data_IF_042514658237
#
_entry.id   IF_042514658237
#
_cell.length_a   1.000
_cell.length_b   1.000
_cell.length_c   1.000
_cell.angle_alpha   90.00
_cell.angle_beta   90.00
_cell.angle_gamma   90.00
#
_symmetry.space_group_name_H-M   'P 1'
#
loop_
_entity.id
_entity.type
_entity.pdbx_description
1 polymer ?
#
# COMPACT_ATOMS: atom_id res chain seq x y z
N UNK A 1 -16.58 -8.63 4.81
CA UNK A 1 -15.06 -8.76 5.18
C UNK A 1 -15.52 -8.76 6.60
N UNK A 2 -15.93 -7.84 7.02
CA UNK A 2 -15.63 -7.32 8.48
C UNK A 2 -16.36 -9.09 9.13
N UNK A 3 -17.25 -10.06 9.09
CA UNK A 3 -17.53 -10.68 9.59
C UNK A 3 -16.26 -12.15 9.18
N UNK A 4 -15.53 -12.27 8.02
CA UNK A 4 -14.32 -12.75 8.57
C UNK A 4 -13.36 -12.24 9.11
N UNK A 5 -13.13 -11.06 9.30
CA UNK A 5 -12.11 -10.68 10.49
C UNK A 5 -12.39 -10.71 11.89
N UNK A 6 -13.53 -11.08 11.97
CA UNK A 6 -13.89 -11.60 13.14
C UNK A 6 -13.89 -13.21 13.29
N UNK A 7 -13.85 -14.10 11.98
CA UNK A 7 -13.46 -15.21 12.14
C UNK A 7 -12.26 -15.34 12.13
N UNK A 8 -11.06 -14.37 11.59
CA UNK A 8 -10.05 -14.15 11.75
C UNK A 8 -9.27 -14.28 13.05
N UNK A 9 -10.00 -13.54 14.07
CA UNK A 9 -9.49 -12.95 14.94
C UNK A 9 -10.32 -14.06 16.30
N UNK A 10 -10.96 -15.05 16.07
CA UNK A 10 -11.27 -16.27 16.61
C UNK A 10 -10.45 -17.32 16.35
N UNK A 11 -9.67 -17.70 14.96
CA UNK A 11 -8.82 -18.76 14.61
C UNK A 11 -9.73 -19.70 13.50
N UNK A 12 -10.88 -19.21 13.53
CA UNK A 12 -11.87 -19.90 12.55
C UNK A 12 -11.59 -19.65 11.15
N UNK A 13 -11.87 -20.91 10.40
CA UNK A 13 -11.12 -20.63 8.88
C UNK A 13 -11.94 -20.20 8.31
N UNK A 14 -11.32 -18.94 7.85
CA UNK A 14 -12.13 -18.46 6.68
C UNK A 14 -12.44 -18.77 4.97
N UNK A 15 -13.53 -18.25 4.62
CA UNK A 15 -14.38 -18.77 3.66
C UNK A 15 -15.28 -17.22 2.89
N UNK A 16 -15.08 -17.25 1.78
CA UNK A 16 -15.36 -16.13 1.05
C UNK A 16 -16.77 -17.24 0.63
N UNK A 17 -17.95 -16.27 0.89
CA UNK A 17 -19.58 -16.61 0.48
C UNK A 17 -19.39 -17.28 -1.45
N UNK A 18 -19.83 -18.28 -2.08
CA UNK A 18 -19.77 -18.37 -3.22
C UNK A 18 -20.42 -17.49 -3.79
N UNK A 19 -21.62 -16.66 -3.04
CA UNK A 19 -22.09 -16.05 -3.89
C UNK A 19 -21.75 -14.43 -4.07
N UNK A 20 -20.88 -14.42 -3.40
CA UNK A 20 -19.89 -12.97 -3.47
C UNK A 20 -18.75 -13.12 -4.93
N UNK A 21 -18.17 -14.19 -4.91
CA UNK A 21 -17.60 -14.52 -5.54
C UNK A 21 -18.29 -15.07 -7.01
N UNK A 22 -19.21 -15.41 -7.06
CA UNK A 22 -20.25 -15.55 -8.56
C UNK A 22 -20.46 -13.34 -8.87
N UNK A 23 -20.77 -13.10 -7.90
CA UNK A 23 -21.26 -11.72 -8.33
C UNK A 23 -20.34 -10.82 -8.79
N UNK A 24 -19.03 -10.74 -7.94
CA UNK A 24 -17.81 -10.35 -8.74
C UNK A 24 -17.43 -11.27 -10.20
N UNK A 25 -17.88 -12.55 -10.11
CA UNK A 25 -17.36 -13.02 -11.68
C UNK A 25 -18.45 -12.24 -12.67
N UNK A 26 -20.14 -12.31 -12.64
CA UNK A 26 -20.96 -11.63 -13.50
C UNK A 26 -20.81 -10.02 -13.55
N UNK A 27 -20.19 -9.71 -12.80
CA UNK A 27 -19.81 -7.64 -13.31
C UNK A 27 -18.31 -7.36 -14.09
N UNK A 28 -17.37 -8.73 -13.30
CA UNK A 28 -15.63 -8.84 -15.05
C UNK A 28 -16.66 -9.36 -16.14
N UNK A 29 -17.66 -10.13 -16.32
CA UNK A 29 -17.56 -10.71 -17.67
C UNK A 29 -19.10 -10.35 -18.03
N UNK A 30 -19.50 -8.96 -17.91
CA UNK A 30 -20.44 -8.10 -18.11
C UNK A 30 -19.73 -7.12 -19.34
N UNK A 31 -20.04 -7.35 -20.89
CA UNK A 31 -19.18 -6.56 -22.00
C UNK A 31 -20.14 -5.62 -22.19
N UNK A 32 -21.38 -4.99 -21.52
CA UNK A 32 -22.15 -4.07 -21.20
C UNK A 32 -21.66 -3.17 -20.49
N UNK A 33 -21.00 -3.34 -19.73
CA UNK A 33 -20.37 -2.44 -18.74
C UNK A 33 -19.26 -1.98 -19.02
N UNK A 34 -19.26 -0.32 -18.59
CA UNK A 34 -17.80 -0.04 -19.07
C UNK A 34 -17.23 -0.36 -18.14
N UNK A 35 -15.43 -0.39 -18.80
CA UNK A 35 -14.80 -1.22 -18.27
C UNK A 35 -14.04 -0.24 -17.05
N UNK A 36 -13.93 1.29 -16.79
CA UNK A 36 -13.51 1.60 -15.34
C UNK A 36 -14.29 1.17 -14.19
N UNK A 37 -15.93 1.22 -14.63
CA UNK A 37 -16.66 0.79 -13.74
C UNK A 37 -16.64 -0.57 -13.51
N UNK A 38 -16.48 -1.55 -14.06
CA UNK A 38 -16.16 -2.93 -13.67
C UNK A 38 -14.61 -2.73 -12.67
N UNK A 39 -13.71 -2.26 -13.12
CA UNK A 39 -12.51 -2.05 -12.35
C UNK A 39 -12.41 -1.57 -11.04
N UNK A 40 -13.55 -0.51 -11.03
CA UNK A 40 -13.94 -0.22 -9.56
C UNK A 40 -14.96 -0.89 -8.51
N UNK A 41 -15.40 -1.77 -9.15
CA UNK A 41 -16.50 -2.56 -8.36
C UNK A 41 -16.15 -3.72 -8.35
N UNK A 42 -15.10 -4.30 -8.94
CA UNK A 42 -13.97 -5.45 -8.60
C UNK A 42 -12.86 -5.05 -7.30
N UNK A 43 -12.48 -3.72 -7.36
CA UNK A 43 -11.66 -3.08 -6.28
C UNK A 43 -12.17 -3.38 -4.92
N UNK A 44 -11.42 -4.32 -4.29
CA UNK A 44 -11.80 -4.35 -2.41
C UNK A 44 -11.51 -3.26 -2.16
N UNK A 45 -12.29 -2.80 -0.70
CA UNK A 45 -11.98 -1.91 0.14
C UNK A 45 -10.39 -1.69 0.79
N UNK A 46 -10.55 -0.13 1.05
CA UNK A 46 -8.73 -0.40 1.05
C UNK A 46 -8.69 -0.75 2.54
N UNK A 47 -7.49 -0.99 3.51
CA UNK A 47 -7.38 -1.41 4.75
C UNK A 47 -7.83 -0.51 6.07
N UNK A 48 -7.68 0.90 5.50
CA UNK A 48 -8.18 1.84 6.20
C UNK A 48 -9.43 1.67 6.09
N UNK A 49 -10.22 1.56 5.52
CA UNK A 49 -11.67 2.16 5.18
C UNK A 49 -12.27 1.37 5.78
N UNK A 50 -11.82 -0.31 5.66
CA UNK A 50 -12.03 -1.60 6.74
C UNK A 50 -12.10 -1.50 8.07
N UNK A 51 -10.86 -1.06 8.50
CA UNK A 51 -10.65 -0.44 9.60
C UNK A 51 -11.57 0.89 10.37
N UNK A 52 -11.73 1.94 9.66
CA UNK A 52 -12.69 2.86 9.57
C UNK A 52 -14.59 2.19 10.31
N UNK A 53 -14.47 1.34 9.50
CA UNK A 53 -15.89 0.59 10.17
C UNK A 53 -15.38 -0.41 11.12
N UNK A 54 -14.33 -0.88 11.81
CA UNK A 54 -14.38 -1.27 13.15
C UNK A 54 -14.29 -0.35 14.32
N UNK A 55 -15.25 -0.57 15.11
CA UNK A 55 -14.78 0.07 16.60
C UNK A 55 -13.47 -0.48 17.72
N UNK A 56 -12.77 -1.52 17.42
CA UNK A 56 -11.14 -1.45 17.56
C UNK A 56 -10.82 -1.96 15.99
N UNK A 57 -9.67 -1.27 16.02
CA UNK A 57 -9.03 -1.68 14.72
C UNK A 57 -8.13 -2.65 14.64
N UNK A 58 -7.61 -3.90 14.13
CA UNK A 58 -7.16 -4.38 13.86
C UNK A 58 -6.34 -4.62 12.85
N UNK A 59 -5.35 -4.05 12.43
CA UNK A 59 -4.34 -3.96 10.94
C UNK A 59 -3.80 -5.29 10.47
N UNK A 60 -3.68 -6.42 11.66
CA UNK A 60 -3.07 -7.51 11.55
C UNK A 60 -3.95 -8.79 10.97
N UNK A 61 -5.39 -8.40 11.30
CA UNK A 61 -6.45 -9.39 10.76
C UNK A 61 -7.27 -8.47 9.45
N UNK A 62 -7.06 -7.20 9.56
CA UNK A 62 -7.75 -6.87 8.38
C UNK A 62 -6.85 -7.38 6.93
N UNK A 63 -5.24 -7.29 7.05
CA UNK A 63 -4.35 -7.21 5.93
C UNK A 63 -4.61 -8.59 6.23
N UNK A 64 -4.51 -9.49 6.82
CA UNK A 64 -5.15 -11.10 6.50
C UNK A 64 -6.34 -11.66 5.57
N UNK A 65 -6.86 -10.68 6.23
CA UNK A 65 -8.18 -11.42 5.41
C UNK A 65 -9.16 -10.26 3.98
N UNK A 66 -7.84 -9.26 3.72
CA UNK A 66 -8.10 -8.85 2.76
C UNK A 66 -6.82 -9.15 1.47
N UNK A 67 -5.94 -9.87 2.26
CA UNK A 67 -5.22 -10.56 1.09
C UNK A 67 -5.64 -12.03 0.97
N UNK A 68 -6.10 -12.55 1.96
CA UNK A 68 -7.19 -13.88 1.68
C UNK A 68 -8.34 -13.88 0.71
N UNK A 69 -9.23 -12.66 0.62
CA UNK A 69 -9.82 -12.41 -0.49
C UNK A 69 -9.57 -12.46 -1.82
N UNK A 70 -8.45 -11.52 -1.69
CA UNK A 70 -7.95 -11.58 -2.95
C UNK A 70 -7.30 -12.22 -3.31
N UNK A 71 -6.37 -13.45 -2.83
CA UNK A 71 -6.24 -14.75 -3.56
C UNK A 71 -7.08 -15.66 -3.49
N UNK A 72 -8.13 -15.44 -2.90
CA UNK A 72 -9.20 -16.83 -2.88
C UNK A 72 -10.18 -16.30 -4.29
N UNK A 73 -10.39 -14.84 -4.27
CA UNK A 73 -11.00 -14.82 -5.89
C UNK A 73 -10.07 -14.65 -7.00
N UNK A 74 -8.83 -14.36 -7.13
CA UNK A 74 -7.87 -14.85 -7.71
C UNK A 74 -7.79 -15.88 -8.66
N UNK A 75 -7.72 -17.26 -7.57
CA UNK A 75 -7.94 -18.46 -7.19
C UNK A 75 -9.24 -19.11 -8.63
N UNK A 76 -10.31 -18.40 -7.56
CA UNK A 76 -11.66 -18.81 -8.12
C UNK A 76 -11.75 -18.33 -10.01
N UNK A 77 -11.08 -17.16 -10.07
CA UNK A 77 -11.45 -16.18 -11.32
C UNK A 77 -10.72 -16.34 -11.99
N UNK A 78 -9.54 -17.48 -11.98
CA UNK A 78 -8.10 -17.00 -13.00
C UNK A 78 -8.43 -17.05 -14.02
N UNK A 79 -9.07 -18.22 -14.90
CA UNK A 79 -9.41 -17.74 -16.25
C UNK A 79 -9.97 -16.32 -16.79
N UNK A 80 -10.81 -16.39 -15.97
CA UNK A 80 -11.50 -14.93 -16.34
C UNK A 80 -10.77 -13.39 -15.77
N UNK A 81 -9.97 -13.73 -15.20
CA UNK A 81 -8.76 -12.44 -15.04
C UNK A 81 -7.78 -12.82 -16.01
N UNK A 82 -7.13 -13.73 -16.52
CA UNK A 82 -6.31 -14.36 -17.52
C UNK A 82 -7.00 -13.56 -18.79
N UNK A 83 -8.25 -13.91 -19.26
CA UNK A 83 -9.22 -13.44 -20.24
C UNK A 83 -9.15 -12.09 -20.54
N UNK A 84 -9.17 -11.87 -18.82
CA UNK A 84 -9.13 -9.95 -19.11
C UNK A 84 -7.94 -9.10 -19.40
N UNK A 85 -7.02 -9.27 -18.81
CA UNK A 85 -5.69 -9.29 -19.48
C UNK A 85 -5.30 -9.09 -20.91
N UNK A 86 -5.80 -10.47 -21.18
CA UNK A 86 -5.54 -10.79 -22.30
C UNK A 86 -6.44 -9.86 -23.41
N UNK A 87 -7.30 -9.39 -23.44
CA UNK A 87 -8.35 -8.86 -24.37
C UNK A 87 -8.46 -7.32 -24.05
N UNK A 88 -7.65 -6.83 -23.10
CA UNK A 88 -7.59 -5.44 -22.76
C UNK A 88 -5.80 -5.24 -23.19
N UNK A 89 -5.22 -6.03 -23.33
CA UNK A 89 -3.74 -5.25 -24.24
C UNK A 89 -4.25 -4.84 -25.18
N UNK A 90 -2.90 -3.95 -25.08
CA UNK A 90 -3.03 -3.14 -26.69
C UNK A 90 -1.40 -2.60 -26.93
N UNK A 91 -0.95 -3.00 -28.18
CA UNK A 91 0.41 -2.72 -28.69
C UNK A 91 0.14 -0.69 -29.34
N UNK A 92 -1.10 -0.70 -29.41
CA UNK A 92 -1.24 1.11 -29.84
C UNK A 92 -0.47 1.68 -29.09
N UNK A 93 -0.16 3.29 -29.66
CA UNK A 93 0.28 3.91 -29.46
C UNK A 93 -0.40 4.81 -28.29
N UNK A 94 0.10 5.19 -27.43
CA UNK A 94 -0.52 6.05 -25.78
C UNK A 94 -1.26 6.57 -26.39
N UNK A 95 -2.25 6.93 -25.63
CA UNK A 95 -3.68 7.89 -25.98
C UNK A 95 -4.26 8.31 -24.44
N UNK A 96 -4.06 9.08 -24.09
CA UNK A 96 -4.80 9.72 -23.15
C UNK A 96 -6.73 9.83 -23.61
N UNK A 97 -7.39 9.29 -23.49
CA UNK A 97 -8.97 9.40 -23.70
C UNK A 97 -9.45 7.92 -22.44
N UNK A 98 -10.73 8.37 -22.53
CA UNK A 98 -11.52 7.56 -21.66
C UNK A 98 -11.84 5.60 -22.22
N UNK A 99 -11.28 5.30 -23.63
CA UNK A 99 -11.59 4.17 -24.26
C UNK A 99 -9.93 3.22 -23.58
N UNK A 100 -9.05 3.89 -23.64
CA UNK A 100 -7.53 3.73 -23.11
C UNK A 100 -7.63 3.80 -21.80
N UNK A 101 -7.74 4.71 -21.27
CA UNK A 101 -8.24 4.46 -20.10
C UNK A 101 -8.61 3.64 -18.59
N UNK A 102 -9.77 3.34 -19.54
CA UNK A 102 -10.52 1.98 -18.80
C UNK A 102 -10.39 1.00 -18.63
N UNK A 103 -9.69 1.01 -20.71
CA UNK A 103 -9.07 -0.56 -20.81
C UNK A 103 -7.66 -0.69 -19.67
N UNK A 104 -6.94 0.06 -19.69
CA UNK A 104 -5.76 0.06 -18.98
C UNK A 104 -6.22 -0.29 -17.15
N UNK A 105 -7.14 0.51 -17.16
CA UNK A 105 -7.43 0.23 -15.53
C UNK A 105 -8.11 -1.24 -15.47
N UNK A 106 -8.81 -1.84 -15.81
CA UNK A 106 -9.78 -3.07 -16.23
C UNK A 106 -8.53 -4.06 -15.95
N UNK A 107 -7.44 -3.78 -17.54
CA UNK A 107 -5.99 -5.07 -17.63
C UNK A 107 -5.32 -4.99 -16.28
N UNK A 108 -5.27 -3.65 -15.71
CA UNK A 108 -4.20 -3.35 -14.10
C UNK A 108 -5.02 -4.16 -13.23
N UNK A 109 -6.18 -4.22 -12.83
CA UNK A 109 -6.95 -5.06 -11.64
C UNK A 109 -6.76 -6.02 -11.22
N UNK A 110 -6.73 -6.69 -12.65
CA UNK A 110 -7.06 -8.07 -13.22
C UNK A 110 -5.43 -8.43 -12.86
N UNK A 111 -4.55 -7.95 -13.72
CA UNK A 111 -3.04 -8.04 -13.21
C UNK A 111 -2.82 -8.10 -11.86
N UNK A 112 -3.26 -6.94 -11.13
CA UNK A 112 -3.04 -7.11 -9.60
C UNK A 112 -3.68 -8.22 -8.68
N UNK A 113 -4.94 -8.82 -9.15
CA UNK A 113 -5.27 -10.19 -8.78
C UNK A 113 -4.70 -11.46 -8.71
N UNK A 114 -4.19 -11.61 -10.47
CA UNK A 114 -3.24 -12.31 -10.73
C UNK A 114 -2.19 -13.20 -9.59
N UNK A 115 -1.30 -11.73 -9.64
CA UNK A 115 -0.04 -11.76 -9.12
C UNK A 115 -0.39 -12.01 -7.63
N UNK A 116 -1.19 -12.17 -6.53
CA UNK A 116 -1.65 -12.87 -5.71
C UNK A 116 -1.60 -14.10 -5.31
N UNK A 117 -1.88 -14.78 -6.86
CA UNK A 117 -1.13 -15.80 -6.88
C UNK A 117 0.03 -17.11 -6.37
N UNK A 118 0.72 -16.31 -6.70
CA UNK A 118 2.12 -16.66 -6.34
C UNK A 118 2.89 -18.03 -7.30
N UNK A 119 2.24 -17.93 -8.35
CA UNK A 119 2.25 -19.20 -9.54
C UNK A 119 3.29 -18.59 -10.54
N UNK A 120 4.61 -19.19 -10.75
CA UNK A 120 5.38 -18.85 -11.66
C UNK A 120 5.02 -18.32 -12.96
N UNK A 121 4.05 -18.80 -13.53
CA UNK A 121 3.78 -18.47 -15.27
C UNK A 121 3.09 -17.34 -14.64
N UNK A 122 2.15 -16.65 -13.84
CA UNK A 122 1.50 -15.45 -13.14
C UNK A 122 2.97 -14.40 -13.41
N UNK A 123 3.90 -14.63 -12.31
CA UNK A 123 5.03 -14.15 -12.08
C UNK A 123 5.91 -13.79 -13.83
N UNK A 124 5.91 -14.79 -14.17
CA UNK A 124 6.69 -14.23 -15.69
C UNK A 124 5.74 -13.48 -16.55
N UNK A 125 4.23 -13.69 -16.45
CA UNK A 125 2.90 -12.97 -17.25
C UNK A 125 3.36 -11.46 -16.82
N UNK A 126 3.18 -11.26 -15.49
CA UNK A 126 2.96 -9.61 -15.31
C UNK A 126 4.74 -9.44 -15.23
N UNK A 127 6.09 -9.79 -15.31
CA UNK A 127 7.07 -9.20 -15.74
C UNK A 127 7.01 -8.85 -17.08
N UNK A 128 6.57 -9.61 -18.05
CA UNK A 128 6.41 -9.29 -19.12
C UNK A 128 5.71 -7.85 -19.34
N UNK A 129 5.07 -8.27 -18.49
CA UNK A 129 3.64 -6.48 -18.58
C UNK A 129 4.69 -5.48 -18.31
N UNK A 130 5.74 -5.59 -17.65
CA UNK A 130 6.67 -4.65 -16.48
C UNK A 130 7.22 -4.54 -17.55
N UNK A 131 8.18 -5.10 -18.22
CA UNK A 131 9.21 -5.24 -19.31
C UNK A 131 8.46 -4.14 -20.91
N UNK A 132 7.42 -5.13 -21.35
CA UNK A 132 7.11 -4.86 -22.36
C UNK A 132 6.05 -3.34 -22.75
N UNK A 133 5.75 -2.86 -21.34
CA UNK A 133 4.99 -1.59 -20.66
C UNK A 133 4.99 -0.34 -21.35
N UNK A 134 4.76 0.53 -22.91
CA UNK A 134 5.16 1.86 -23.11
C UNK A 134 4.78 2.52 -22.71
N UNK A 135 4.29 2.87 -21.35
CA UNK A 135 3.69 3.71 -20.76
C UNK A 135 3.81 3.38 -18.82
N UNK A 136 4.24 4.81 -18.29
CA UNK A 136 4.35 4.56 -16.70
C UNK A 136 2.56 4.03 -16.43
N UNK A 137 1.83 4.25 -17.00
CA UNK A 137 0.48 3.53 -16.17
C UNK A 137 0.52 1.94 -16.13
N UNK A 138 1.15 1.56 -16.92
CA UNK A 138 1.47 -0.04 -17.20
C UNK A 138 2.53 -0.52 -16.68
N UNK A 139 3.32 0.09 -17.10
CA UNK A 139 4.43 -0.56 -16.27
C UNK A 139 4.58 -0.04 -14.63
N UNK A 140 4.46 1.31 -14.20
CA UNK A 140 4.14 0.84 -12.53
C UNK A 140 3.16 0.05 -12.13
N UNK A 141 2.36 -0.40 -12.60
CA UNK A 141 0.98 -1.20 -12.42
C UNK A 141 1.72 -2.74 -12.25
N UNK A 142 2.45 -3.03 -13.27
CA UNK A 142 2.76 -4.30 -13.28
C UNK A 142 4.07 -4.48 -12.06
N UNK A 143 4.88 -3.29 -12.04
CA UNK A 143 5.92 -3.17 -10.92
C UNK A 143 5.30 -3.51 -9.76
N UNK A 144 4.57 -2.90 -9.29
CA UNK A 144 3.42 -3.08 -7.84
C UNK A 144 2.62 -4.08 -7.88
N UNK A 145 2.58 -4.60 -8.82
CA UNK A 145 1.99 -5.96 -8.41
C UNK A 145 3.42 -7.35 -8.19
N UNK A 146 4.56 -7.04 -8.75
CA UNK A 146 5.41 -7.82 -8.61
C UNK A 146 6.41 -7.75 -7.65
N UNK A 147 6.17 -6.57 -6.57
CA UNK A 147 6.82 -5.95 -5.48
C UNK A 147 6.26 -6.53 -4.40
N UNK A 148 5.09 -7.00 -4.43
CA UNK A 148 4.16 -7.68 -2.74
C UNK A 148 4.95 -8.67 -2.51
N UNK A 149 5.46 -10.08 -3.69
CA UNK A 149 6.07 -10.70 -2.69
C UNK A 149 8.11 -10.67 -2.80
N UNK A 150 8.25 -10.65 -1.44
CA UNK A 150 9.49 -11.02 -1.26
C UNK A 150 10.50 -12.30 -2.37
N UNK A 151 11.60 -11.23 -2.60
CA UNK A 151 12.66 -12.56 -3.27
C UNK A 151 12.99 -11.74 -4.92
N UNK A 152 14.32 -12.29 -5.16
CA UNK A 152 14.91 -12.15 -6.18
C UNK A 152 14.03 -10.98 -7.19
N UNK A 153 13.27 -11.75 -8.00
CA UNK A 153 12.32 -10.74 -9.07
C UNK A 153 12.04 -9.88 -7.91
N UNK A 154 11.71 -9.66 -7.05
CA UNK A 154 11.36 -8.03 -6.52
C UNK A 154 12.08 -6.95 -6.86
N UNK A 155 13.29 -7.28 -6.43
CA UNK A 155 14.58 -6.75 -6.00
C UNK A 155 15.37 -6.54 -7.08
N UNK A 156 15.46 -7.29 -8.24
CA UNK A 156 15.54 -7.10 -9.45
C UNK A 156 14.51 -5.97 -10.63
N UNK A 157 13.52 -6.11 -10.27
CA UNK A 157 12.67 -4.85 -10.65
C UNK A 157 12.55 -4.06 -9.99
N UNK A 158 12.82 -3.63 -8.91
CA UNK A 158 13.31 -2.07 -7.89
C UNK A 158 14.22 -1.77 -8.23
N UNK A 159 15.16 -2.35 -9.04
CA UNK A 159 16.71 -2.02 -9.46
C UNK A 159 16.55 -1.40 -11.10
N UNK A 160 16.12 -2.32 -11.83
CA UNK A 160 15.74 -2.21 -13.00
C UNK A 160 14.97 -0.60 -12.89
N UNK A 161 13.58 -0.67 -12.11
CA UNK A 161 12.83 0.55 -13.00
C UNK A 161 13.80 1.57 -12.07
N UNK A 162 14.67 1.99 -10.65
CA UNK A 162 15.24 2.83 -10.32
C UNK A 162 16.49 3.47 -11.22
N UNK A 163 17.25 2.24 -11.75
CA UNK A 163 18.18 2.63 -12.88
C UNK A 163 17.73 3.50 -14.24
N UNK A 164 16.49 2.78 -14.30
CA UNK A 164 15.71 3.18 -16.06
C UNK A 164 15.33 4.99 -15.89
N UNK A 165 14.80 5.42 -14.69
CA UNK A 165 14.42 6.70 -14.26
C UNK A 165 14.80 7.42 -12.97
N UNK A 166 16.52 6.84 -12.29
CA UNK A 166 16.79 8.14 -11.99
C UNK A 166 17.06 9.39 -12.26
N UNK A 167 17.20 9.45 -12.90
CA UNK A 167 17.64 11.32 -13.42
C UNK A 167 15.52 12.24 -13.11
N UNK A 168 14.69 10.87 -13.07
CA UNK A 168 13.35 11.56 -13.05
C UNK A 168 13.27 11.46 -11.59
N UNK A 169 12.64 13.08 -10.98
CA UNK A 169 12.98 13.07 -9.76
C UNK A 169 11.46 12.94 -9.61
N UNK A 170 10.38 12.64 -10.15
CA UNK A 170 9.46 12.51 -9.37
C UNK A 170 8.46 11.09 -9.96
N UNK A 171 9.22 10.61 -10.86
CA UNK A 171 9.02 8.53 -10.81
C UNK A 171 9.66 8.15 -9.93
N UNK A 172 11.02 8.62 -9.55
CA UNK A 172 12.04 7.91 -7.96
C UNK A 172 11.22 8.53 -6.85
N UNK A 173 10.36 9.47 -6.16
CA UNK A 173 9.03 9.74 -5.81
C UNK A 173 8.13 8.47 -5.20
N UNK A 174 7.41 8.25 -6.51
CA UNK A 174 6.95 6.90 -6.84
C UNK A 174 7.34 5.51 -6.46
N UNK A 175 9.10 5.80 -7.04
CA UNK A 175 9.70 4.28 -6.24
C UNK A 175 9.80 4.50 -5.00
N UNK A 176 10.13 5.53 -4.47
CA UNK A 176 10.11 5.48 -2.76
C UNK A 176 9.25 4.88 -2.33
N UNK A 177 7.93 5.56 -2.45
CA UNK A 177 6.15 5.30 -2.27
C UNK A 177 6.08 3.74 -2.73
N UNK A 178 5.89 3.41 -3.68
CA UNK A 178 5.59 1.67 -3.80
C UNK A 178 6.80 1.07 -2.30
N UNK A 179 7.73 1.43 -2.04
CA UNK A 179 8.54 0.14 -1.04
C UNK A 179 8.48 0.59 0.09
N UNK A 180 7.80 2.00 0.17
CA UNK A 180 7.12 2.44 1.77
C UNK A 180 6.18 1.91 2.04
N UNK A 181 5.11 1.66 0.90
CA UNK A 181 3.98 0.89 0.96
C UNK A 181 3.54 -0.38 1.17
N UNK A 182 4.87 -1.13 1.09
CA UNK A 182 5.22 -2.55 1.27
C UNK A 182 4.67 -3.15 2.75
N UNK A 183 3.52 -4.33 2.56
CA UNK A 183 2.79 -4.86 3.56
C UNK A 183 4.11 -6.12 3.66
N UNK A 184 5.16 -6.33 3.15
CA UNK A 184 6.44 -7.45 3.57
C UNK A 184 6.53 -7.07 5.07
N UNK A 185 6.33 -8.04 6.38
CA UNK A 185 6.66 -7.75 7.62
C UNK A 185 8.01 -7.66 7.70
N UNK A 186 8.14 -6.31 8.54
CA UNK A 186 9.50 -6.04 8.96
C UNK A 186 9.72 -4.43 7.92
N UNK A 187 8.73 -4.06 6.98
CA UNK A 187 9.65 -3.39 6.01
C UNK A 187 10.00 -1.94 6.53
N UNK A 188 9.91 -1.45 7.67
CA UNK A 188 10.77 -0.46 8.72
C UNK A 188 12.37 -0.83 7.93
N UNK A 189 12.77 -1.72 8.22
CA UNK A 189 14.16 -1.81 8.11
C UNK A 189 14.32 -1.30 6.26
N UNK A 190 13.43 -1.53 5.20
CA UNK A 190 13.91 -1.40 4.30
C UNK A 190 13.90 0.38 3.84
N UNK A 191 12.50 0.65 4.71
CA UNK A 191 12.72 2.34 4.97
C UNK A 191 13.81 2.75 5.45
N UNK A 192 14.17 2.48 6.53
CA UNK A 192 14.99 2.94 7.00
C UNK A 192 16.71 2.64 6.41
N UNK A 193 16.91 1.53 5.46
CA UNK A 193 18.06 1.67 4.18
C UNK A 193 17.95 2.27 2.99
N UNK A 194 16.61 2.73 2.67
CA UNK A 194 16.24 3.91 1.96
C UNK A 194 16.73 5.32 2.32
N UNK A 195 16.47 5.77 3.74
CA UNK A 195 16.84 7.03 4.42
C UNK A 195 18.43 7.38 3.94
N UNK A 196 18.84 5.96 3.58
CA UNK A 196 20.48 6.45 3.33
C UNK A 196 21.00 6.37 1.35
N UNK A 197 19.55 6.05 1.06
CA UNK A 197 19.52 6.50 -0.54
C UNK A 197 20.64 7.42 -0.93
N UNK A 198 20.99 7.30 -2.31
CA UNK A 198 21.82 8.49 -2.53
C UNK A 198 20.62 9.51 -3.07
N UNK A 199 19.18 9.07 -3.96
CA UNK A 199 18.35 9.55 -4.13
C UNK A 199 17.15 10.86 -3.26
N UNK A 200 17.82 10.22 -1.78
CA UNK A 200 16.98 10.51 -0.79
C UNK A 200 17.44 11.70 -0.20
N UNK A 201 16.83 13.06 0.07
CA UNK A 201 17.25 13.58 1.21
C UNK A 201 16.07 14.50 1.84
N UNK A 202 16.69 14.39 3.25
CA UNK A 202 15.91 14.91 4.04
C UNK A 202 15.41 16.23 4.11
N UNK A 203 15.96 17.03 3.49
CA UNK A 203 15.49 18.31 3.58
C UNK A 203 14.41 18.71 2.00
N UNK A 204 14.73 17.90 1.21
CA UNK A 204 13.74 17.65 0.47
C UNK A 204 12.13 17.39 0.72
N UNK A 205 11.02 18.22 0.76
CA UNK A 205 9.34 17.75 1.64
C UNK A 205 9.00 16.54 1.05
N UNK A 206 8.96 16.26 -0.84
CA UNK A 206 8.75 15.32 -1.37
C UNK A 206 9.10 14.56 -1.31
N UNK A 207 10.47 14.09 -0.96
CA UNK A 207 11.00 12.88 -0.52
C UNK A 207 10.84 12.45 1.01
N UNK A 208 10.66 13.31 1.73
CA UNK A 208 10.24 13.36 3.46
C UNK A 208 8.62 12.51 2.70
N UNK A 209 7.90 13.45 2.47
CA UNK A 209 6.90 12.82 1.93
C UNK A 209 6.26 10.98 1.35
N UNK A 210 7.14 10.93 0.24
CA UNK A 210 6.90 9.86 -0.41
C UNK A 210 7.77 8.45 -0.06
N UNK A 211 8.72 8.90 1.35
CA UNK A 211 9.44 7.53 1.87
C UNK A 211 8.80 7.48 3.39
N UNK A 212 8.95 8.54 4.14
CA UNK A 212 8.63 8.62 5.41
C UNK A 212 7.18 8.59 5.60
N UNK A 213 6.16 9.91 5.12
CA UNK A 213 5.02 10.25 4.61
C UNK A 213 4.18 8.98 4.03
N UNK A 214 4.71 8.40 3.29
CA UNK A 214 3.84 6.94 2.42
C UNK A 214 4.16 5.31 4.09
N UNK A 215 4.93 5.46 4.77
CA UNK A 215 5.29 4.45 5.31
C UNK A 215 3.86 4.08 6.13
N UNK A 216 3.11 4.93 6.57
CA UNK A 216 1.66 5.08 7.25
C UNK A 216 0.92 4.04 6.82
N UNK A 217 1.05 4.22 5.31
CA UNK A 217 0.04 2.96 4.42
C UNK A 217 0.20 1.97 4.18
N UNK A 218 0.85 1.59 4.83
CA UNK A 218 1.09 -0.15 4.90
C UNK A 218 0.74 0.13 6.38
N UNK A 219 -0.82 -0.47 7.05
CA UNK A 219 -1.14 -0.80 8.83
C UNK A 219 -0.49 -1.63 9.14
N UNK A 220 0.08 -3.21 8.59
CA UNK A 220 0.90 -3.90 9.40
C UNK A 220 2.07 -3.36 9.66
N UNK A 221 2.87 -2.81 8.78
CA UNK A 221 4.17 -2.33 9.45
C UNK A 221 4.44 -1.23 10.14
N UNK A 222 3.12 -0.37 9.74
CA UNK A 222 3.31 1.19 11.19
C UNK A 222 2.81 0.55 12.34
N UNK A 223 1.86 -0.33 12.43
CA UNK A 223 1.41 -0.46 13.66
C UNK A 223 1.67 -2.09 14.16
N UNK A 224 3.03 -2.42 13.49
CA UNK A 224 3.39 -3.36 14.13
C UNK A 224 3.44 -3.91 15.81
N UNK A 225 3.32 -4.93 15.77
CA UNK A 225 3.07 -5.30 17.29
C UNK A 225 4.43 -5.18 18.48
N UNK A 226 5.44 -5.20 17.63
CA UNK A 226 6.60 -4.62 18.39
C UNK A 226 6.55 -2.93 19.00
N UNK A 227 6.31 -2.13 17.52
CA UNK A 227 5.83 -0.75 17.98
C UNK A 227 6.94 -0.29 17.29
N UNK A 228 7.89 -0.53 16.36
CA UNK A 228 8.86 -0.51 15.77
C UNK A 228 8.44 0.70 14.39
N UNK A 229 7.00 0.25 13.66
CA UNK A 229 6.51 1.93 12.64
C UNK A 229 6.63 2.91 13.69
N UNK A 230 5.95 2.99 14.85
CA UNK A 230 5.98 4.15 15.76
C UNK A 230 7.11 5.11 16.31
N UNK A 231 8.18 3.83 16.49
CA UNK A 231 9.37 4.87 17.01
C UNK A 231 9.93 5.11 16.16
N UNK A 232 9.77 4.60 14.65
CA UNK A 232 10.55 5.23 13.33
C UNK A 232 9.82 6.53 13.15
N UNK A 233 8.47 6.36 13.47
CA UNK A 233 7.75 7.97 12.62
C UNK A 233 8.26 9.17 13.91
N UNK A 234 8.28 8.63 15.06
CA UNK A 234 8.67 9.44 16.15
C UNK A 234 10.23 10.12 16.28
N UNK A 235 11.09 8.89 15.77
CA UNK A 235 12.73 9.79 15.89
C UNK A 235 12.00 10.38 13.84
N UNK A 236 11.77 10.08 13.18
CA UNK A 236 11.55 10.79 11.96
C UNK A 236 10.97 12.14 12.48
N UNK A 237 10.24 12.46 12.82
CA UNK A 237 9.75 13.75 13.66
C UNK A 237 10.74 14.42 14.29
N UNK A 238 11.13 14.11 15.11
CA UNK A 238 11.97 15.07 16.05
C UNK A 238 13.24 15.44 14.88
N UNK A 239 13.77 14.69 13.87
CA UNK A 239 14.11 14.92 12.98
C UNK A 239 13.73 16.01 11.44
N UNK A 240 12.97 15.94 11.21
CA UNK A 240 12.08 17.12 10.75
C UNK A 240 11.60 17.93 10.82
N UNK A 241 11.23 18.23 11.92
CA UNK A 241 10.83 19.06 12.81
C UNK A 241 11.81 20.37 12.73
N UNK A 242 13.29 20.04 12.99
CA UNK A 242 14.60 20.72 12.99
C UNK A 242 14.91 21.26 11.52
N UNK A 243 14.39 20.79 10.24
CA UNK A 243 14.65 21.35 9.05
C UNK A 243 12.68 22.00 8.48
N UNK A 244 12.04 21.28 9.31
CA UNK A 244 10.47 21.84 8.61
C UNK A 244 9.50 21.85 9.51
N UNK A 245 9.09 22.45 10.52
CA UNK A 245 8.04 21.83 11.62
C UNK A 245 6.67 22.14 11.05
N UNK A 246 6.59 22.46 9.60
CA UNK A 246 4.97 22.22 9.37
C UNK A 246 5.26 20.76 8.58
N UNK A 247 6.02 20.25 8.02
CA UNK A 247 6.41 18.80 7.52
C UNK A 247 6.61 17.98 8.78
N UNK A 248 6.77 18.12 9.85
CA UNK A 248 6.82 17.33 11.16
C UNK A 248 5.35 17.17 11.43
N UNK A 249 4.88 18.27 11.75
CA UNK A 249 3.47 18.87 11.90
C UNK A 249 2.45 17.64 10.84
N UNK A 250 2.37 17.77 10.43
CA UNK A 250 1.88 16.69 8.73
C UNK A 250 2.47 14.79 9.20
N UNK A 251 3.35 14.84 9.55
CA UNK A 251 3.75 13.14 9.80
C UNK A 251 3.22 13.16 11.42
N UNK A 252 3.00 13.56 12.08
CA UNK A 252 2.60 13.90 13.28
C UNK A 252 1.07 13.52 13.51
N UNK A 253 0.12 13.92 12.39
CA UNK A 253 -1.37 13.47 11.93
C UNK A 253 -1.46 11.61 12.17
N UNK A 254 -0.86 10.90 11.65
CA UNK A 254 -0.82 9.68 11.70
C UNK A 254 -0.70 8.83 13.37
N UNK A 255 -0.28 9.53 14.38
CA UNK A 255 -1.03 9.40 15.85
C UNK A 255 -2.17 9.86 16.30
N UNK A 256 -3.05 10.66 15.41
CA UNK A 256 -4.42 11.43 15.76
C UNK A 256 -5.06 10.36 16.25
N UNK A 257 -5.47 9.16 15.57
CA UNK A 257 -6.31 7.67 15.96
C UNK A 257 -5.90 6.59 16.61
N UNK A 258 -4.71 6.82 17.27
CA UNK A 258 -4.15 5.47 18.23
C UNK A 258 -4.88 5.27 19.25
N UNK A 259 -5.78 6.59 19.62
CA UNK A 259 -6.93 4.99 20.63
C UNK A 259 -7.64 4.40 19.81
N UNK A 260 -7.69 4.07 18.19
CA UNK A 260 -8.77 3.35 17.71
C UNK A 260 -7.95 1.74 17.76
N UNK A 261 -6.84 1.90 18.22
CA UNK A 261 -6.30 -0.01 18.21
C UNK A 261 -6.53 -0.34 19.40
N UNK A 262 -5.67 -1.68 19.16
CA UNK A 262 -5.78 -2.43 20.73
C UNK A 262 -5.30 -1.73 21.97
N UNK A 263 -5.04 -2.14 23.35
CA UNK A 263 -4.70 -1.98 24.14
C UNK A 263 -3.15 -2.03 23.98
N UNK A 264 -2.29 -2.80 23.11
CA UNK A 264 -0.96 -2.69 23.02
C UNK A 264 -0.51 -1.72 22.05
N UNK A 265 -0.72 -1.50 21.02
CA UNK A 265 -0.94 -0.84 20.37
C UNK A 265 -0.78 0.95 20.79
N UNK A 266 -1.99 1.05 21.39
CA UNK A 266 -2.42 2.07 22.51
C UNK A 266 -1.23 2.47 23.14
N UNK A 267 -0.03 1.33 23.85
CA UNK A 267 0.97 2.31 25.00
C UNK A 267 1.87 2.24 24.09
N UNK A 268 2.24 2.05 23.22
CA UNK A 268 2.70 1.99 22.26
C UNK A 268 3.05 3.00 21.35
N UNK A 269 2.01 3.47 21.12
CA UNK A 269 1.84 4.89 20.44
C UNK A 269 1.95 5.87 21.27
N UNK A 270 0.99 5.69 22.65
CA UNK A 270 1.59 7.05 23.42
C UNK A 270 2.76 7.06 24.34
N UNK A 271 3.62 5.88 24.46
CA UNK A 271 4.88 6.13 25.06
C UNK A 271 5.70 7.14 23.70
N UNK A 272 5.66 6.90 22.60
CA UNK A 272 6.12 7.52 21.14
C UNK A 272 5.65 9.12 22.00
N UNK A 273 4.03 9.40 21.64
CA UNK A 273 3.74 10.61 21.82
C UNK A 273 4.07 11.68 23.14
N UNK A 274 4.31 10.99 23.99
CA UNK A 274 4.84 11.40 25.55
C UNK A 274 6.57 11.64 25.42
N UNK A 275 7.53 10.46 24.71
CA UNK A 275 8.81 10.65 24.11
C UNK A 275 8.86 12.36 23.14
N UNK A 276 7.88 12.44 22.48
CA UNK A 276 8.26 13.69 21.65
C UNK A 276 7.93 14.87 22.31
N UNK A 277 6.56 15.10 23.34
CA UNK A 277 6.24 15.75 24.07
C UNK A 277 7.39 16.24 25.36
N UNK A 278 8.48 14.66 25.61
CA UNK A 278 9.48 15.47 26.56
C UNK A 278 11.06 16.22 26.15
N UNK A 279 10.58 15.76 24.65
CA UNK A 279 12.10 16.23 23.90
C UNK A 279 11.96 18.18 23.98
N UNK A 280 13.16 18.62 24.34
CA UNK A 280 13.50 20.01 24.44
C UNK A 280 13.78 20.65 22.94
N UNK A 281 13.06 21.64 22.78
CA UNK A 281 13.49 22.18 21.50
C UNK A 281 12.36 21.86 20.13
N UNK A 282 11.87 21.12 20.35
CA UNK A 282 10.14 20.64 19.26
C UNK A 282 9.81 21.77 19.36
N UNK A 283 9.52 22.45 18.13
CA UNK A 283 8.43 23.62 17.39
C UNK A 283 6.79 23.51 17.88
N UNK A 284 6.24 24.59 18.35
CA UNK A 284 4.93 24.65 18.46
C UNK A 284 3.83 23.67 17.80
N UNK A 285 4.41 23.75 16.43
CA UNK A 285 3.54 23.05 15.42
C UNK A 285 3.85 21.42 15.91
N UNK A 286 4.83 20.59 16.41
CA UNK A 286 4.44 19.35 17.37
C UNK A 286 4.25 19.56 18.36
N UNK A 287 4.22 20.26 19.07
CA UNK A 287 4.23 20.12 20.71
C UNK A 287 2.42 20.20 20.16
N UNK A 288 2.22 21.08 19.88
CA UNK A 288 0.40 21.17 19.45
C UNK A 288 -0.22 19.77 19.15
N UNK A 289 -0.02 19.45 17.84
CA UNK A 289 -0.33 18.17 17.61
C UNK A 289 -0.40 16.55 18.22
N UNK A 290 1.27 16.81 18.88
CA UNK A 290 1.12 15.70 20.20
C UNK A 290 0.59 15.92 21.14
N UNK A 291 0.49 17.09 22.33
CA UNK A 291 -0.19 17.23 23.10
C UNK A 291 -1.65 16.84 22.67
N UNK A 292 -2.40 17.71 22.07
CA UNK A 292 -3.87 17.16 21.79
C UNK A 292 -3.99 15.93 21.45
N UNK A 293 -3.01 15.26 20.67
CA UNK A 293 -3.24 13.57 20.24
C UNK A 293 -3.47 12.99 21.51
N UNK A 294 -2.40 13.35 23.06
CA UNK A 294 -2.76 12.76 24.46
C UNK A 294 -3.97 13.05 24.78
N UNK A 295 -4.22 14.10 24.94
CA UNK A 295 -5.90 14.51 25.61
C UNK A 295 -7.29 13.93 24.96
N UNK A 296 -7.37 14.08 23.52
CA UNK A 296 -8.02 13.04 22.91
C UNK A 296 -7.86 11.68 23.30
#
# INVERSE_FOLDING_TARGET
MLSLVVDFQQNKPLAVKPDFVHGVRSILCDGSLDKEFIAKAIDLPGEGEIMDMMDIADPDAVHAVRSFVRKHLASELKAEFLKTVENNRSSDPYIFDHSNMSRRALKNIALSYLATLEDAQITELVLNEYKTATNMTDQFAALTALVQTPGETRDDVLADFYSKWEHDFLVVNKWFTLQAMSDIPGNVENVRKLLQHPAFDLRNPNKVHSLIGRFRTSPVNFHAKDGSGYKFLGEMVLQVDKLNPQGASRLMSAFSRWKHYDETRQALAKAQLEMILSTNGISENVFEIASKSLAA
#
